data_IF_298318543363
#
_entry.id   IF_298318543363
#
_cell.length_a   1.000
_cell.length_b   1.000
_cell.length_c   1.000
_cell.angle_alpha   90.00
_cell.angle_beta   90.00
_cell.angle_gamma   90.00
#
_symmetry.space_group_name_H-M   'P 1'
#
loop_
_entity.id
_entity.type
_entity.pdbx_description
1 polymer ?
#
# COMPACT_ATOMS: atom_id res chain seq x y z
N UNK A 1 8.85 -12.12 4.55
CA UNK A 1 9.78 -12.34 6.21
C UNK A 1 8.64 -11.69 6.70
N UNK A 2 7.81 -12.07 7.85
CA UNK A 2 6.60 -11.31 8.80
C UNK A 2 7.97 -11.03 10.25
N UNK A 3 7.70 -9.48 10.23
CA UNK A 3 8.47 -9.05 11.21
C UNK A 3 7.42 -8.97 12.49
N UNK A 4 6.81 -8.40 12.30
CA UNK A 4 5.60 -8.16 13.31
C UNK A 4 4.43 -8.44 13.27
N UNK A 5 3.21 -8.03 14.28
CA UNK A 5 1.35 -8.21 13.86
C UNK A 5 1.02 -7.55 12.46
N UNK A 6 1.01 -7.93 11.19
CA UNK A 6 0.07 -7.24 10.36
C UNK A 6 -0.92 -7.89 9.48
N UNK A 7 -1.65 -7.35 8.27
CA UNK A 7 -2.26 -7.86 7.70
C UNK A 7 -1.85 -7.89 6.28
N UNK A 8 -1.92 -9.05 5.61
CA UNK A 8 -1.38 -8.92 3.95
C UNK A 8 -2.34 -8.59 3.09
N UNK A 9 -2.76 -7.98 2.34
CA UNK A 9 -4.20 -7.73 1.35
C UNK A 9 -3.22 -7.52 -0.04
N UNK A 10 -3.85 -8.69 -0.80
CA UNK A 10 -3.78 -9.33 -2.22
C UNK A 10 -4.55 -8.66 -2.67
N UNK A 11 -4.99 -8.46 -4.12
CA UNK A 11 -5.95 -8.35 -5.23
C UNK A 11 -5.52 -9.85 -6.00
N UNK A 12 -6.75 -10.43 -6.79
CA UNK A 12 -6.62 -11.53 -7.69
C UNK A 12 -8.11 -11.55 -8.34
N UNK A 13 -7.59 -11.70 -9.42
CA UNK A 13 -9.05 -11.68 -10.89
C UNK A 13 -8.36 -12.91 -11.42
N UNK A 14 -9.56 -13.58 -11.64
CA UNK A 14 -9.61 -14.83 -12.64
C UNK A 14 -8.47 -15.78 -12.45
N UNK A 15 -7.69 -16.27 -11.02
CA UNK A 15 -6.62 -16.74 -11.00
C UNK A 15 -5.33 -16.23 -10.83
N UNK A 16 -5.27 -14.81 -11.60
CA UNK A 16 -4.10 -14.06 -11.58
C UNK A 16 -3.82 -13.15 -11.02
N UNK A 17 -2.85 -12.82 -10.06
CA UNK A 17 -1.95 -11.75 -9.25
C UNK A 17 -2.31 -10.56 -10.00
N UNK A 18 -2.88 -9.64 -9.33
CA UNK A 18 -2.91 -8.02 -10.26
C UNK A 18 -1.94 -7.57 -8.63
N UNK A 19 -0.37 -6.77 -9.65
CA UNK A 19 0.40 -5.80 -8.96
C UNK A 19 -1.09 -4.85 -8.04
N UNK A 20 0.09 -4.64 -6.99
CA UNK A 20 -0.63 -3.10 -6.41
C UNK A 20 -0.25 -1.77 -6.91
N UNK A 21 0.63 -1.86 -7.79
CA UNK A 21 0.95 -0.82 -8.45
C UNK A 21 1.14 -0.84 -10.00
N UNK A 22 -0.23 -0.63 -10.35
CA UNK A 22 -0.33 -0.81 -11.85
C UNK A 22 -1.56 0.75 -12.08
N UNK A 23 -1.75 0.83 -13.85
CA UNK A 23 -2.81 1.48 -14.00
C UNK A 23 -4.36 1.44 -13.30
N UNK A 24 -4.54 -0.44 -13.25
CA UNK A 24 -5.98 -0.33 -12.73
C UNK A 24 -5.61 -0.26 -11.29
N UNK A 25 -5.75 1.09 -10.61
CA UNK A 25 -5.32 1.66 -9.14
C UNK A 25 -6.13 0.51 -7.73
N UNK A 26 -4.94 0.13 -6.79
CA UNK A 26 -5.33 -0.39 -5.58
C UNK A 26 -5.93 0.73 -4.90
N UNK A 27 -7.33 0.98 -4.71
CA UNK A 27 -7.95 1.97 -4.23
C UNK A 27 -8.99 1.41 -2.60
N UNK A 28 -8.00 2.04 -1.82
CA UNK A 28 -8.73 1.75 -0.20
C UNK A 28 -9.13 2.95 0.45
N UNK A 29 -10.40 2.88 -0.39
CA UNK A 29 -11.35 4.17 0.09
C UNK A 29 -10.36 5.52 0.17
N UNK A 30 -10.38 5.75 -1.21
CA UNK A 30 -9.80 7.20 -1.38
C UNK A 30 -8.15 6.72 -1.27
N UNK A 31 -7.42 6.00 -0.71
CA UNK A 31 -6.23 5.76 -0.20
C UNK A 31 -5.56 4.93 -1.95
N UNK A 32 -4.77 5.41 -2.82
CA UNK A 32 -4.66 5.10 -4.30
C UNK A 32 -2.62 4.49 -3.29
N UNK A 33 -2.75 3.23 -3.80
CA UNK A 33 -1.29 2.34 -3.77
C UNK A 33 -0.54 3.04 -4.99
N UNK A 34 0.67 2.90 -4.65
CA UNK A 34 1.96 3.07 -5.46
C UNK A 34 3.45 2.62 -5.72
N UNK A 35 4.33 2.02 -6.31
CA UNK A 35 5.02 1.46 -6.19
C UNK A 35 5.96 2.34 -6.73
N UNK A 36 7.51 2.13 -6.03
CA UNK A 36 8.67 2.88 -6.09
C UNK A 36 9.88 2.23 -7.06
N UNK A 37 9.44 1.05 -7.83
CA UNK A 37 10.24 -0.09 -8.38
C UNK A 37 10.92 -1.21 -7.80
N UNK A 38 11.05 -1.02 -6.20
CA UNK A 38 11.57 -1.98 -5.42
C UNK A 38 10.11 -2.93 -4.30
N UNK A 39 10.39 -3.73 -4.25
CA UNK A 39 9.47 -4.70 -3.62
C UNK A 39 9.23 -4.09 -1.92
N UNK A 40 8.55 -3.86 -1.43
CA UNK A 40 8.48 -3.16 0.04
C UNK A 40 8.35 -1.47 0.06
N UNK A 41 9.03 -0.83 -1.37
CA UNK A 41 8.81 0.25 -0.82
C UNK A 41 8.13 0.77 -2.10
N UNK A 42 6.98 1.85 -1.31
CA UNK A 42 5.55 2.73 -2.40
C UNK A 42 5.27 3.68 -1.59
N UNK A 43 3.93 3.96 -1.72
CA UNK A 43 3.13 5.09 -0.85
C UNK A 43 1.87 4.80 -0.97
N UNK A 44 0.78 5.08 -0.40
CA UNK A 44 -0.62 5.30 0.06
C UNK A 44 -0.70 6.57 -0.48
N UNK A 45 -1.28 7.54 -1.43
CA UNK A 45 -1.91 8.77 -1.48
C UNK A 45 -2.99 8.86 -1.40
N UNK A 46 -3.66 10.37 -0.74
CA UNK A 46 -5.31 10.73 -0.33
C UNK A 46 -5.22 12.22 -0.26
N UNK A 47 -6.20 12.42 -1.35
CA UNK A 47 -6.41 14.18 -1.13
C UNK A 47 -5.31 15.34 -0.88
N UNK A 48 -4.15 14.76 -1.50
CA UNK A 48 -2.75 15.71 -1.36
C UNK A 48 -1.58 15.06 -0.56
N UNK A 49 -1.96 14.15 0.74
CA UNK A 49 -1.68 13.43 1.71
C UNK A 49 -0.72 12.59 0.61
N UNK A 50 0.55 11.74 1.17
CA UNK A 50 1.13 11.05 0.66
C UNK A 50 2.03 10.23 1.94
N UNK A 51 2.01 9.05 2.21
CA UNK A 51 1.77 8.33 3.47
C UNK A 51 3.07 7.11 2.47
N UNK A 52 4.35 7.49 2.76
CA UNK A 52 5.57 6.65 2.35
C UNK A 52 5.77 4.97 3.41
N UNK A 53 5.99 3.87 2.23
CA UNK A 53 6.09 2.59 3.21
C UNK A 53 7.36 2.87 4.07
N UNK A 54 6.83 2.52 5.00
CA UNK A 54 8.01 2.34 6.67
C UNK A 54 8.12 1.11 6.93
N UNK A 55 8.87 0.51 7.80
CA UNK A 55 9.17 -0.62 8.55
C UNK A 55 9.35 -0.03 10.06
N UNK A 56 9.14 1.56 10.55
CA UNK A 56 9.04 1.31 11.70
C UNK A 56 7.20 2.48 12.19
N UNK A 57 6.89 2.61 13.39
CA UNK A 57 5.60 3.33 13.48
C UNK A 57 5.86 4.44 13.80
N UNK A 58 5.66 5.68 13.08
CA UNK A 58 5.78 7.50 13.72
C UNK A 58 4.18 7.84 13.49
N UNK A 59 4.36 8.78 14.06
CA UNK A 59 3.18 9.55 14.23
C UNK A 59 2.98 9.51 12.94
N UNK A 60 3.32 10.30 11.90
CA UNK A 60 2.83 10.68 10.28
C UNK A 60 2.67 9.71 9.54
N UNK A 61 2.90 8.34 10.00
CA UNK A 61 2.29 7.15 9.24
C UNK A 61 1.39 6.26 9.18
N UNK A 62 0.54 7.04 10.28
CA UNK A 62 -1.21 6.37 10.89
C UNK A 62 -2.06 6.89 9.75
N UNK A 63 -2.81 5.61 9.16
CA UNK A 63 -4.18 6.45 8.57
C UNK A 63 -5.41 5.74 9.53
N UNK A 64 -6.14 6.51 9.85
CA UNK A 64 -7.34 6.50 10.52
C UNK A 64 -8.56 7.36 9.67
N UNK A 65 -9.80 6.48 10.21
CA UNK A 65 -10.83 7.32 9.54
C UNK A 65 -11.27 8.27 10.13
#
# INVERSE_FOLDING_TARGET
MSNGTHLHLARRYNGEWISADTNLPFNLEGWISSGDGAEYDGTLSRDGLNITAWDGRIAENQIQR
#
